data_IF_994903774661
#
_entry.id   IF_994903774661
#
_cell.length_a   1.000
_cell.length_b   1.000
_cell.length_c   1.000
_cell.angle_alpha   90.00
_cell.angle_beta   90.00
_cell.angle_gamma   90.00
#
_symmetry.space_group_name_H-M   'P 1'
#
loop_
_entity.id
_entity.type
_entity.pdbx_description
1 polymer ?
#
# COMPACT_ATOMS: atom_id res chain seq x y z
N UNK A 1 79.95 65.75 80.52
CA UNK A 1 79.83 64.71 79.98
C UNK A 1 77.58 64.29 79.94
N UNK A 2 77.45 64.92 78.81
CA UNK A 2 78.02 65.43 77.47
C UNK A 2 77.15 64.50 77.02
N UNK A 3 76.59 65.16 75.80
CA UNK A 3 76.42 65.14 74.51
C UNK A 3 76.18 63.60 73.64
N UNK A 4 75.83 63.47 72.19
CA UNK A 4 75.17 64.06 71.22
C UNK A 4 74.57 63.41 70.06
N UNK A 5 73.44 63.36 69.04
CA UNK A 5 72.54 64.73 68.57
C UNK A 5 71.66 64.18 68.38
N UNK A 6 70.73 64.93 67.52
CA UNK A 6 69.18 65.39 66.39
C UNK A 6 68.63 63.56 66.03
N UNK A 7 67.77 63.86 66.17
CA UNK A 7 66.80 63.94 65.19
C UNK A 7 65.55 64.36 64.51
N UNK A 8 64.74 64.49 63.55
CA UNK A 8 63.77 65.34 63.80
C UNK A 8 62.92 65.18 62.45
N UNK A 9 61.41 65.13 62.51
CA UNK A 9 60.83 65.17 61.71
C UNK A 9 59.11 65.65 62.15
N UNK A 10 58.20 66.19 61.02
CA UNK A 10 56.96 66.94 61.44
C UNK A 10 56.19 66.96 60.29
N UNK A 11 54.77 66.85 60.86
CA UNK A 11 53.64 66.40 60.04
C UNK A 11 53.51 64.99 59.12
N UNK A 12 52.25 64.10 58.92
CA UNK A 12 50.83 65.02 58.59
C UNK A 12 49.39 64.89 59.33
N UNK A 13 49.01 65.53 59.32
CA UNK A 13 47.32 64.33 60.12
C UNK A 13 46.37 64.44 58.95
N UNK A 14 46.53 63.48 57.71
CA UNK A 14 45.49 63.29 56.65
C UNK A 14 44.35 63.51 56.88
N UNK A 15 43.13 63.69 56.23
CA UNK A 15 42.30 64.06 56.25
C UNK A 15 41.78 62.50 55.72
N UNK A 16 40.41 62.11 56.50
CA UNK A 16 39.24 61.17 55.82
C UNK A 16 38.21 62.08 55.24
N UNK A 17 38.27 62.18 54.05
CA UNK A 17 37.47 62.80 53.42
C UNK A 17 37.18 63.72 52.08
N UNK A 18 37.63 62.30 51.54
CA UNK A 18 37.85 62.64 49.42
C UNK A 18 38.02 61.02 48.86
N UNK A 19 37.53 59.93 49.36
CA UNK A 19 37.65 58.88 48.53
C UNK A 19 36.31 58.50 48.42
N UNK A 20 35.05 58.68 49.36
CA UNK A 20 33.82 57.70 48.58
C UNK A 20 33.39 58.60 47.50
N UNK A 21 33.33 59.71 47.55
CA UNK A 21 32.59 60.02 46.15
C UNK A 21 33.18 60.13 44.60
N UNK A 22 34.30 60.06 44.78
CA UNK A 22 35.23 59.16 43.31
C UNK A 22 34.45 57.66 43.09
N UNK A 23 35.08 57.06 44.13
CA UNK A 23 34.39 55.81 43.99
C UNK A 23 32.60 55.33 43.48
N UNK A 24 31.86 56.41 43.91
CA UNK A 24 30.29 56.70 43.72
C UNK A 24 30.17 56.95 42.29
N UNK A 25 30.97 57.89 42.03
CA UNK A 25 31.37 58.09 40.43
C UNK A 25 31.84 56.97 39.25
N UNK A 26 33.10 56.83 39.82
CA UNK A 26 33.70 55.34 38.97
C UNK A 26 32.38 54.18 38.80
N UNK A 27 31.56 53.70 39.86
CA UNK A 27 30.13 53.38 40.17
C UNK A 27 29.61 53.52 39.18
N UNK A 28 28.88 54.64 39.04
CA UNK A 28 27.98 55.43 38.06
C UNK A 28 28.59 55.24 36.07
N UNK A 29 29.93 55.57 36.16
CA UNK A 29 30.53 55.09 35.11
C UNK A 29 30.55 53.75 35.04
N UNK A 30 31.01 52.75 35.04
CA UNK A 30 30.92 51.57 35.52
C UNK A 30 29.91 50.90 35.02
N UNK A 31 29.01 51.06 35.40
CA UNK A 31 27.11 51.22 35.34
C UNK A 31 26.77 51.70 34.04
N UNK A 32 27.22 53.03 33.48
CA UNK A 32 26.47 53.35 32.44
C UNK A 32 27.34 52.45 31.39
N UNK A 33 28.78 52.39 30.96
CA UNK A 33 29.47 51.82 30.31
C UNK A 33 28.86 49.74 30.01
N UNK A 34 28.27 49.44 31.21
CA UNK A 34 27.66 48.20 31.07
C UNK A 34 26.74 48.29 30.42
N UNK A 35 25.34 49.26 30.73
CA UNK A 35 24.61 49.63 29.84
C UNK A 35 24.27 49.54 28.62
N UNK A 36 25.69 50.53 27.99
CA UNK A 36 25.78 50.87 26.92
C UNK A 36 26.79 49.77 25.94
N UNK A 37 27.20 48.84 26.98
CA UNK A 37 28.28 48.12 25.73
C UNK A 37 27.63 46.67 26.24
N UNK A 38 27.67 46.26 27.47
CA UNK A 38 26.73 45.08 28.01
C UNK A 38 25.72 44.70 27.25
N UNK A 39 24.64 45.10 27.21
CA UNK A 39 23.33 44.88 26.93
C UNK A 39 23.61 44.87 25.14
N UNK A 40 24.74 45.02 24.58
CA UNK A 40 24.99 45.04 23.27
C UNK A 40 26.02 43.78 23.25
N UNK A 41 26.01 43.42 23.74
CA UNK A 41 26.86 42.13 24.10
C UNK A 41 26.30 41.04 23.85
N UNK A 42 24.86 41.11 25.24
CA UNK A 42 24.20 39.95 25.36
C UNK A 42 23.02 39.70 24.49
N UNK A 43 22.97 40.93 23.65
CA UNK A 43 21.89 40.55 22.00
C UNK A 43 22.66 39.73 21.44
N UNK A 44 23.54 39.88 21.31
CA UNK A 44 24.85 38.84 20.02
C UNK A 44 24.91 38.02 20.90
N UNK A 45 25.23 37.82 21.97
CA UNK A 45 25.67 36.45 22.57
C UNK A 45 24.09 35.47 22.54
N UNK A 46 22.49 35.91 23.03
CA UNK A 46 21.44 34.91 22.85
C UNK A 46 21.23 34.57 21.42
N UNK A 47 21.65 35.68 20.31
CA UNK A 47 21.85 35.09 18.87
C UNK A 47 22.68 33.83 18.76
N UNK A 48 23.89 33.78 18.96
CA UNK A 48 24.75 32.39 19.11
C UNK A 48 24.39 31.31 19.94
N UNK A 49 24.25 31.83 21.40
CA UNK A 49 23.78 30.03 22.25
C UNK A 49 22.53 29.72 21.54
N UNK A 50 21.27 30.55 20.79
CA UNK A 50 20.41 29.30 20.08
C UNK A 50 20.91 28.82 19.01
N UNK A 51 22.51 28.81 18.55
CA UNK A 51 22.77 28.44 17.38
C UNK A 51 23.65 26.91 18.09
N UNK A 52 23.71 27.03 19.47
CA UNK A 52 24.41 25.84 20.17
C UNK A 52 23.63 25.49 20.53
N UNK A 53 22.23 25.45 20.70
CA UNK A 53 21.19 24.57 21.49
C UNK A 53 20.11 24.68 20.50
N UNK A 54 20.02 24.29 18.95
CA UNK A 54 19.06 24.25 18.26
C UNK A 54 18.49 22.82 18.79
N UNK A 55 17.13 23.41 19.48
CA UNK A 55 16.17 21.93 19.60
C UNK A 55 15.66 21.47 18.24
N UNK A 56 16.70 20.25 18.18
CA UNK A 56 16.60 18.96 17.15
C UNK A 56 15.24 18.72 17.85
N UNK A 57 13.99 19.24 17.40
CA UNK A 57 12.96 18.20 17.47
C UNK A 57 13.31 17.44 16.14
N UNK A 58 13.65 16.21 16.68
CA UNK A 58 13.31 14.97 15.82
C UNK A 58 12.23 14.64 15.71
N UNK A 59 11.88 14.81 14.05
CA UNK A 59 10.29 14.76 14.12
C UNK A 59 9.80 14.05 14.36
N UNK A 60 8.40 14.16 15.24
CA UNK A 60 7.90 13.11 16.07
C UNK A 60 7.63 12.04 15.09
N UNK A 61 8.18 10.47 15.63
CA UNK A 61 8.59 9.53 14.87
C UNK A 61 7.71 9.30 13.79
N UNK A 62 7.58 9.90 12.58
CA UNK A 62 6.21 9.93 11.80
C UNK A 62 6.22 8.75 11.67
N UNK A 63 4.78 8.14 11.95
CA UNK A 63 4.21 6.39 11.78
C UNK A 63 3.24 6.60 10.53
N UNK A 64 4.40 6.12 9.52
CA UNK A 64 3.88 6.17 8.33
C UNK A 64 2.52 4.73 8.31
N UNK A 65 1.02 5.19 7.99
CA UNK A 65 0.66 4.12 7.57
C UNK A 65 0.33 3.05 6.79
N UNK A 66 0.41 1.87 7.28
CA UNK A 66 0.29 0.39 5.94
C UNK A 66 -0.75 0.93 5.15
N UNK A 67 -0.44 0.80 3.73
CA UNK A 67 -1.39 0.71 2.56
C UNK A 67 -2.48 -0.56 2.64
N UNK A 68 -3.80 -0.23 1.90
CA UNK A 68 -4.50 -0.96 1.92
C UNK A 68 -4.59 -1.26 0.17
N UNK A 69 -4.99 -2.44 0.21
CA UNK A 69 -5.50 -2.90 -1.46
C UNK A 69 -6.90 -3.51 -1.70
N UNK A 70 -7.26 -3.40 -2.80
CA UNK A 70 -8.56 -4.01 -2.78
C UNK A 70 -9.03 -4.47 -4.72
N UNK A 71 -9.21 -5.42 -4.63
CA UNK A 71 -9.59 -6.47 -6.07
C UNK A 71 -10.52 -7.61 -5.59
N UNK A 72 -11.75 -7.63 -6.26
CA UNK A 72 -12.88 -8.14 -5.83
C UNK A 72 -12.65 -9.76 -6.12
N UNK A 73 -11.87 -10.52 -6.87
CA UNK A 73 -11.44 -11.80 -6.75
C UNK A 73 -10.36 -12.22 -7.14
N UNK A 74 -10.54 -13.92 -6.31
CA UNK A 74 -9.38 -14.55 -5.78
C UNK A 74 -8.71 -15.33 -7.30
N UNK A 75 -9.28 -15.26 -8.58
CA UNK A 75 -8.55 -16.34 -9.48
C UNK A 75 -9.19 -15.35 -11.06
N UNK A 76 -8.16 -14.77 -12.13
CA UNK A 76 -8.59 -14.49 -12.76
C UNK A 76 -7.86 -14.73 -13.79
N UNK A 77 -8.20 -14.85 -15.29
CA UNK A 77 -8.42 -15.48 -16.32
C UNK A 77 -7.47 -14.30 -17.35
N UNK A 78 -6.87 -13.40 -16.99
CA UNK A 78 -5.72 -12.11 -17.87
C UNK A 78 -4.72 -12.13 -16.72
N UNK A 79 -3.01 -12.48 -17.55
CA UNK A 79 -1.97 -11.66 -17.47
C UNK A 79 -1.69 -10.35 -17.10
N UNK A 80 -3.07 -9.45 -16.99
CA UNK A 80 -2.74 -8.45 -16.39
C UNK A 80 -4.00 -8.09 -15.71
N UNK A 81 -3.98 -7.49 -14.16
CA UNK A 81 -5.16 -6.87 -13.13
C UNK A 81 -4.99 -5.50 -13.33
N UNK A 82 -5.71 -4.91 -12.70
CA UNK A 82 -5.93 -3.60 -11.88
C UNK A 82 -6.35 -3.66 -10.60
N UNK A 83 -4.91 -3.70 -9.72
CA UNK A 83 -5.32 -3.50 -8.18
C UNK A 83 -5.78 -2.09 -7.79
N UNK A 84 -6.42 -1.78 -7.32
CA UNK A 84 -6.93 -0.45 -6.44
C UNK A 84 -6.02 -0.53 -5.23
N UNK A 85 -6.33 1.06 -4.30
CA UNK A 85 -5.85 0.92 -3.00
C UNK A 85 -6.06 2.28 -2.40
N UNK A 86 -5.31 2.17 -0.74
CA UNK A 86 -5.23 3.33 -0.27
C UNK A 86 -4.18 3.70 0.28
N UNK A 87 -3.14 5.00 0.51
CA UNK A 87 -2.01 5.07 1.19
C UNK A 87 -2.14 6.62 1.76
N UNK A 88 -0.71 6.46 2.46
CA UNK A 88 -0.62 7.96 2.71
C UNK A 88 -0.34 9.26 2.21
N UNK A 89 -1.17 9.99 2.02
CA UNK A 89 -1.33 11.37 1.68
C UNK A 89 -0.01 11.61 0.97
N UNK A 90 0.46 12.47 -0.39
CA UNK A 90 1.86 12.95 -0.41
C UNK A 90 3.26 12.09 -0.66
N UNK A 91 2.54 10.57 0.08
CA UNK A 91 4.25 10.02 0.37
C UNK A 91 3.92 9.32 -1.11
N UNK A 92 5.20 8.18 -1.42
CA UNK A 92 5.37 7.00 -2.07
C UNK A 92 4.27 5.73 -1.72
N UNK A 93 3.64 4.98 -2.60
CA UNK A 93 3.26 3.08 -2.47
C UNK A 93 4.59 2.46 -3.60
N UNK A 94 5.23 1.80 -2.64
CA UNK A 94 6.10 0.70 -3.36
C UNK A 94 4.97 -0.39 -3.09
N UNK A 95 4.48 -0.57 -4.66
CA UNK A 95 4.19 -2.15 -4.82
C UNK A 95 5.26 -3.42 -4.84
N UNK A 96 5.04 -4.58 -4.55
CA UNK A 96 5.87 -5.59 -4.19
C UNK A 96 4.90 -6.89 -5.34
N UNK A 97 5.12 -7.49 -5.81
CA UNK A 97 4.98 -8.65 -6.73
C UNK A 97 5.33 -10.08 -6.48
N UNK A 98 5.08 -11.03 -5.82
CA UNK A 98 5.69 -12.36 -5.58
C UNK A 98 7.13 -12.34 -4.57
N UNK A 99 7.36 -10.81 -3.83
CA UNK A 99 8.32 -10.80 -3.38
C UNK A 99 9.82 -9.91 -4.05
N UNK A 100 9.19 -9.12 -5.10
CA UNK A 100 9.73 -8.67 -5.70
C UNK A 100 9.50 -6.84 -6.25
N UNK A 101 10.26 -5.84 -5.97
CA UNK A 101 9.52 -5.03 -5.80
C UNK A 101 9.16 -4.74 -7.62
N UNK A 102 8.20 -4.26 -7.54
CA UNK A 102 7.27 -4.25 -9.25
C UNK A 102 7.28 -2.89 -9.81
N UNK A 103 6.95 -2.01 -8.65
CA UNK A 103 6.24 -0.17 -9.54
C UNK A 103 6.53 0.13 -8.06
N UNK A 104 7.33 1.67 -7.88
CA UNK A 104 6.59 2.94 -7.37
C UNK A 104 5.85 4.02 -7.96
N UNK A 105 4.66 4.22 -7.22
CA UNK A 105 4.11 5.38 -7.00
C UNK A 105 3.98 6.71 -6.42
N UNK A 106 3.76 7.46 -6.61
CA UNK A 106 3.43 8.59 -5.68
C UNK A 106 1.80 8.71 -5.27
N UNK A 107 1.09 8.98 -4.07
CA UNK A 107 0.39 8.97 -3.87
C UNK A 107 -0.52 10.24 -3.79
N UNK A 108 -1.76 10.38 -4.08
CA UNK A 108 -2.56 11.60 -4.55
C UNK A 108 -3.29 12.22 -3.18
N UNK A 109 -3.48 13.75 -3.46
CA UNK A 109 -4.29 13.93 -2.46
C UNK A 109 -5.35 13.39 -2.04
N UNK A 110 -5.78 12.67 -2.98
CA UNK A 110 -6.89 11.99 -2.33
C UNK A 110 -6.61 10.53 -1.54
N UNK A 111 -5.32 10.27 -1.42
CA UNK A 111 -4.92 9.15 -0.91
C UNK A 111 -5.15 7.80 -0.97
N UNK A 112 -5.83 7.77 -2.50
CA UNK A 112 -6.11 6.79 -3.43
C UNK A 112 -5.22 6.53 -4.79
N UNK A 113 -4.88 5.06 -5.27
CA UNK A 113 -3.95 4.52 -6.48
C UNK A 113 -4.94 3.20 -6.98
N UNK A 114 -4.65 3.71 -8.54
CA UNK A 114 -5.09 2.40 -9.25
C UNK A 114 -3.51 1.96 -9.91
N UNK A 115 -3.86 0.90 -10.00
CA UNK A 115 -1.99 0.15 -10.26
C UNK A 115 -2.46 -0.73 -11.65
N UNK A 116 -2.25 -1.01 -12.65
CA UNK A 116 -1.78 -2.16 -13.64
C UNK A 116 -1.01 -3.01 -13.14
N UNK A 117 -1.06 -4.44 -12.94
CA UNK A 117 -0.13 -5.10 -12.50
C UNK A 117 0.09 -6.34 -13.59
N UNK A 118 0.99 -6.62 -14.60
CA UNK A 118 1.15 -7.65 -15.03
C UNK A 118 1.43 -9.24 -14.51
N UNK A 119 1.18 -9.97 -14.83
CA UNK A 119 0.72 -11.54 -13.59
C UNK A 119 1.63 -12.35 -14.52
N UNK A 120 2.43 -13.39 -13.92
CA UNK A 120 2.80 -14.47 -14.58
C UNK A 120 1.83 -15.70 -13.90
N UNK A 121 2.04 -16.53 -14.99
CA UNK A 121 0.99 -17.71 -14.69
C UNK A 121 0.91 -18.75 -12.96
N UNK A 122 -0.03 -18.84 -12.58
CA UNK A 122 -0.27 -19.52 -11.53
C UNK A 122 -0.95 -18.48 -9.88
N UNK A 123 -0.08 -18.77 -8.76
CA UNK A 123 -0.24 -18.28 -7.42
C UNK A 123 0.45 -16.65 -7.71
N UNK A 124 -0.01 -15.75 -7.42
CA UNK A 124 0.63 -14.46 -7.58
C UNK A 124 0.13 -13.81 -5.76
N UNK A 125 1.19 -13.42 -5.10
CA UNK A 125 1.27 -12.89 -3.77
C UNK A 125 1.44 -10.83 -4.06
N UNK A 126 0.98 -10.45 -3.91
CA UNK A 126 0.90 -9.06 -3.57
C UNK A 126 -0.01 -7.99 -2.58
N UNK A 127 1.60 -6.61 -2.32
CA UNK A 127 1.29 -6.22 -1.23
C UNK A 127 2.12 -4.92 -1.40
N UNK A 128 2.08 -4.21 -0.46
CA UNK A 128 2.35 -2.44 -0.45
C UNK A 128 3.02 -2.01 0.61
N UNK A 129 3.65 -1.14 0.38
CA UNK A 129 4.33 -0.52 1.52
C UNK A 129 4.74 1.38 1.38
N UNK A 130 4.20 1.78 2.44
CA UNK A 130 4.53 3.39 2.09
C UNK A 130 5.47 3.75 2.40
N UNK A 131 6.12 4.93 1.59
CA UNK A 131 7.09 5.39 2.43
C UNK A 131 7.11 7.14 2.43
N UNK A 132 7.31 7.71 3.24
CA UNK A 132 7.10 9.25 3.69
C UNK A 132 7.98 10.04 2.96
N UNK A 133 8.24 11.30 2.81
CA UNK A 133 8.95 12.18 1.99
C UNK A 133 10.38 11.82 3.08
N UNK A 134 10.57 12.04 4.13
CA UNK A 134 11.60 11.74 5.26
C UNK A 134 12.16 10.29 4.67
N UNK A 135 11.75 9.32 3.67
CA UNK A 135 12.24 7.97 3.78
C UNK A 135 11.62 6.89 4.73
N UNK A 136 11.14 7.10 5.64
CA UNK A 136 10.51 6.31 6.73
C UNK A 136 9.35 5.48 5.94
N UNK A 137 9.38 4.13 6.45
CA UNK A 137 8.48 3.44 5.45
C UNK A 137 7.15 2.72 6.55
N UNK A 138 6.57 2.49 6.04
CA UNK A 138 5.26 1.93 6.66
C UNK A 138 5.22 0.21 7.17
N UNK A 139 4.28 -0.20 7.93
CA UNK A 139 4.68 -2.37 7.64
C UNK A 139 3.39 -2.37 6.06
N UNK A 140 4.34 -3.81 5.79
CA UNK A 140 3.35 -4.03 4.75
C UNK A 140 1.32 -3.93 5.06
N UNK A 141 0.97 -3.76 3.53
CA UNK A 141 -0.15 -4.15 3.37
C UNK A 141 -0.88 -5.50 3.91
N UNK A 142 -2.06 -5.95 3.75
CA UNK A 142 -1.99 -7.08 3.62
C UNK A 142 -2.13 -7.91 2.16
N UNK A 143 -1.87 -9.35 2.06
CA UNK A 143 -1.18 -9.80 1.48
C UNK A 143 -2.42 -10.59 0.62
N UNK A 144 -2.72 -9.20 -0.80
CA UNK A 144 -3.83 -10.18 -1.72
C UNK A 144 -2.68 -11.36 -2.56
N UNK A 145 -3.80 -12.23 -2.85
CA UNK A 145 -3.50 -13.46 -3.11
C UNK A 145 -4.59 -13.50 -4.35
N UNK A 146 -4.12 -14.09 -6.12
CA UNK A 146 -4.50 -13.70 -7.25
C UNK A 146 -4.43 -14.95 -7.65
N UNK A 147 -5.04 -16.10 -7.68
CA UNK A 147 -4.87 -17.44 -8.68
C UNK A 147 -4.60 -16.74 -10.64
N UNK A 148 -3.61 -16.46 -11.57
CA UNK A 148 -4.17 -16.35 -12.84
C UNK A 148 -3.52 -18.02 -13.11
N UNK A 149 -4.95 -17.94 -13.91
CA UNK A 149 -4.92 -19.50 -15.12
C UNK A 149 -5.36 -18.77 -16.29
N UNK A 150 -4.56 -18.85 -17.21
CA UNK A 150 -5.22 -18.46 -18.54
C UNK A 150 -5.34 -19.67 -19.50
N UNK A 151 -5.97 -20.94 -18.91
CA UNK A 151 -6.34 -22.32 -19.55
C UNK A 151 -7.46 -22.76 -19.47
N UNK A 152 -8.56 -22.40 -20.58
CA UNK A 152 -9.90 -22.82 -20.48
C UNK A 152 -9.95 -24.56 -20.41
N UNK A 153 -11.12 -24.61 -19.59
CA UNK A 153 -11.56 -25.90 -19.34
C UNK A 153 -11.92 -26.97 -19.86
N UNK A 154 -11.68 -28.10 -20.08
CA UNK A 154 -11.66 -29.53 -21.38
C UNK A 154 -13.23 -29.38 -21.28
N UNK A 155 -13.60 -29.88 -22.58
CA UNK A 155 -15.40 -30.46 -22.62
C UNK A 155 -15.29 -31.09 -23.31
N UNK A 156 -15.57 -32.54 -23.72
CA UNK A 156 -16.31 -33.48 -24.15
C UNK A 156 -17.75 -33.65 -23.97
N UNK A 157 -18.15 -33.94 -25.04
CA UNK A 157 -19.59 -34.57 -25.34
C UNK A 157 -19.60 -36.45 -25.63
N UNK A 158 -20.14 -36.93 -24.52
CA UNK A 158 -19.94 -38.23 -24.65
C UNK A 158 -21.29 -38.93 -25.46
N UNK A 159 -22.67 -38.05 -25.27
CA UNK A 159 -23.92 -38.90 -25.91
C UNK A 159 -24.82 -37.90 -25.46
N UNK A 160 -26.34 -37.14 -26.35
CA UNK A 160 -25.79 -38.13 -27.61
C UNK A 160 -24.55 -37.52 -28.59
N UNK A 161 -24.47 -38.27 -29.81
CA UNK A 161 -23.72 -38.03 -30.90
C UNK A 161 -23.91 -36.66 -31.44
N UNK A 162 -23.42 -35.45 -32.26
CA UNK A 162 -23.50 -34.77 -32.77
C UNK A 162 -24.15 -35.14 -33.91
N UNK A 163 -25.39 -34.39 -34.63
CA UNK A 163 -26.33 -35.08 -35.56
C UNK A 163 -26.93 -36.30 -35.23
N UNK A 164 -27.31 -36.55 -34.39
CA UNK A 164 -27.91 -37.48 -33.96
C UNK A 164 -29.46 -37.10 -34.05
N UNK A 165 -29.98 -38.42 -35.09
CA UNK A 165 -31.73 -38.54 -35.31
C UNK A 165 -32.15 -39.37 -34.36
N UNK A 166 -33.26 -38.79 -33.84
CA UNK A 166 -33.88 -39.45 -32.63
C UNK A 166 -35.28 -39.52 -33.43
N UNK A 167 -36.21 -40.48 -32.70
CA UNK A 167 -37.41 -40.52 -33.03
C UNK A 167 -38.17 -41.12 -32.18
N UNK A 168 -39.82 -40.97 -31.80
CA UNK A 168 -40.69 -41.46 -31.14
C UNK A 168 -40.92 -40.79 -29.39
N UNK A 169 -41.99 -40.67 -29.05
CA UNK A 169 -41.93 -40.14 -27.91
C UNK A 169 -41.37 -40.76 -26.46
N UNK A 170 -40.40 -41.79 -26.79
CA UNK A 170 -39.61 -42.02 -25.65
C UNK A 170 -38.41 -41.75 -26.08
N UNK A 171 -37.71 -40.78 -26.91
CA UNK A 171 -36.77 -40.16 -27.71
C UNK A 171 -36.65 -38.77 -27.55
N UNK A 172 -37.94 -38.03 -26.47
CA UNK A 172 -38.14 -36.97 -26.48
C UNK A 172 -37.94 -36.73 -25.29
N UNK A 173 -37.04 -36.99 -24.61
CA UNK A 173 -36.12 -36.76 -23.78
C UNK A 173 -34.84 -37.08 -23.28
N UNK A 174 -34.12 -36.45 -23.61
CA UNK A 174 -32.05 -36.95 -24.12
C UNK A 174 -31.56 -36.64 -22.71
N UNK A 175 -30.87 -37.66 -22.26
CA UNK A 175 -29.70 -37.16 -21.12
C UNK A 175 -28.33 -37.02 -21.87
N UNK A 176 -28.28 -36.14 -22.03
CA UNK A 176 -26.86 -35.27 -22.18
C UNK A 176 -25.90 -35.38 -21.23
N UNK A 177 -24.39 -36.26 -21.80
CA UNK A 177 -23.72 -36.52 -20.94
C UNK A 177 -22.63 -36.27 -21.29
N UNK A 178 -21.60 -35.65 -20.54
CA UNK A 178 -19.96 -35.50 -20.97
C UNK A 178 -18.57 -35.07 -19.94
N UNK A 179 -17.63 -34.51 -20.31
CA UNK A 179 -16.60 -35.05 -19.25
C UNK A 179 -16.31 -33.61 -19.21
N UNK A 180 -15.24 -32.98 -17.99
CA UNK A 180 -14.99 -31.92 -18.44
C UNK A 180 -14.00 -31.70 -17.04
N UNK A 181 -13.57 -30.64 -16.89
CA UNK A 181 -11.84 -30.40 -15.79
C UNK A 181 -12.73 -29.96 -14.23
N UNK A 182 -12.15 -30.82 -13.03
CA UNK A 182 -13.01 -30.48 -12.19
C UNK A 182 -13.65 -29.20 -11.11
N UNK A 183 -14.35 -28.91 -10.58
CA UNK A 183 -15.28 -28.13 -10.38
C UNK A 183 -15.43 -26.88 -11.11
N UNK A 184 -15.41 -27.15 -12.42
CA UNK A 184 -16.00 -26.38 -13.65
C UNK A 184 -17.42 -26.50 -13.63
N UNK A 185 -17.80 -24.91 -13.42
CA UNK A 185 -19.45 -24.70 -13.76
C UNK A 185 -19.87 -25.29 -15.06
N UNK A 186 -21.11 -26.23 -15.68
CA UNK A 186 -21.35 -26.52 -16.32
C UNK A 186 -22.73 -25.91 -16.88
N UNK A 187 -22.96 -25.40 -18.15
CA UNK A 187 -24.06 -24.91 -18.80
C UNK A 187 -24.38 -25.48 -19.80
N UNK A 188 -25.84 -26.08 -19.60
CA UNK A 188 -26.41 -26.23 -21.00
C UNK A 188 -27.95 -25.74 -21.53
N UNK A 189 -27.67 -25.04 -22.65
CA UNK A 189 -28.40 -23.40 -22.95
C UNK A 189 -29.03 -22.41 -22.05
N UNK A 190 -27.77 -22.30 -20.72
CA UNK A 190 -27.54 -21.65 -19.62
C UNK A 190 -28.41 -21.63 -18.42
N UNK A 191 -28.94 -23.17 -18.42
CA UNK A 191 -28.97 -23.91 -16.97
C UNK A 191 -27.72 -24.75 -17.05
N UNK A 192 -27.92 -24.47 -15.39
CA UNK A 192 -26.97 -25.33 -14.96
C UNK A 192 -27.03 -27.06 -14.63
N UNK A 193 -25.70 -27.82 -14.88
CA UNK A 193 -25.99 -29.15 -15.26
C UNK A 193 -24.93 -29.42 -13.88
N UNK A 194 -25.43 -30.88 -13.50
CA UNK A 194 -24.31 -31.75 -12.03
C UNK A 194 -22.74 -31.93 -12.47
N UNK A 195 -22.44 -31.52 -12.03
CA UNK A 195 -20.66 -32.11 -12.75
C UNK A 195 -20.45 -32.58 -11.23
N UNK A 196 -19.71 -34.15 -11.22
CA UNK A 196 -20.04 -34.95 -10.34
C UNK A 196 -18.05 -34.74 -10.20
N UNK A 197 -17.34 -35.48 -9.50
CA UNK A 197 -15.87 -35.05 -8.95
C UNK A 197 -15.21 -35.67 -9.81
N UNK A 198 -15.46 -36.88 -10.51
CA UNK A 198 -14.28 -36.95 -11.70
C UNK A 198 -14.44 -36.61 -12.44
N UNK A 199 -14.76 -35.25 -12.84
CA UNK A 199 -15.83 -34.28 -14.28
C UNK A 199 -16.41 -34.86 -14.98
N UNK A 200 -17.29 -36.21 -14.56
CA UNK A 200 -18.19 -36.59 -15.40
C UNK A 200 -20.22 -35.59 -14.85
N UNK A 201 -20.30 -35.10 -16.39
CA UNK A 201 -21.13 -34.73 -15.92
C UNK A 201 -22.88 -35.17 -16.59
N UNK A 202 -24.00 -35.07 -16.56
CA UNK A 202 -25.18 -35.01 -16.68
C UNK A 202 -26.40 -33.68 -17.01
N UNK A 203 -27.05 -34.27 -17.98
CA UNK A 203 -28.11 -32.84 -17.84
C UNK A 203 -29.31 -33.17 -18.73
N UNK A 204 -30.64 -33.80 -18.57
CA UNK A 204 -31.87 -34.19 -19.15
C UNK A 204 -32.48 -32.95 -20.00
N UNK A 205 -32.57 -33.17 -21.09
CA UNK A 205 -32.85 -31.67 -22.01
C UNK A 205 -33.87 -32.33 -22.75
N UNK A 206 -34.93 -31.77 -22.90
CA UNK A 206 -36.20 -32.07 -23.69
C UNK A 206 -36.20 -31.10 -25.21
N UNK A 207 -36.30 -32.48 -26.27
CA UNK A 207 -36.65 -31.87 -27.57
C UNK A 207 -37.80 -31.41 -28.28
N UNK A 208 -37.76 -30.17 -28.81
CA UNK A 208 -38.51 -30.00 -29.72
C UNK A 208 -38.81 -30.82 -31.15
N UNK A 209 -39.62 -30.57 -31.77
CA UNK A 209 -39.97 -31.22 -33.19
C UNK A 209 -38.86 -30.54 -34.05
N UNK A 210 -38.38 -31.28 -34.95
CA UNK A 210 -37.10 -30.69 -35.93
C UNK A 210 -36.07 -30.67 -35.18
N UNK A 211 -35.08 -29.29 -35.73
CA UNK A 211 -33.89 -29.11 -35.16
C UNK A 211 -33.68 -28.97 -33.86
N UNK A 212 -33.07 -29.42 -32.77
CA UNK A 212 -32.48 -28.64 -31.56
C UNK A 212 -30.67 -28.25 -31.66
N UNK A 213 -30.57 -27.19 -31.72
CA UNK A 213 -29.53 -26.25 -31.72
C UNK A 213 -29.10 -26.47 -29.18
N UNK A 214 -28.14 -27.30 -29.39
CA UNK A 214 -28.32 -27.29 -28.19
C UNK A 214 -26.32 -26.81 -27.92
N UNK A 215 -26.37 -25.64 -26.59
CA UNK A 215 -25.11 -24.82 -26.55
C UNK A 215 -25.02 -25.67 -25.21
N UNK A 216 -23.51 -26.61 -25.17
CA UNK A 216 -22.82 -26.87 -23.87
C UNK A 216 -21.61 -26.14 -23.66
N UNK A 217 -21.65 -25.15 -22.29
CA UNK A 217 -20.30 -24.51 -22.01
C UNK A 217 -19.88 -24.82 -20.94
N UNK A 218 -18.33 -24.80 -20.33
CA UNK A 218 -17.86 -24.66 -19.15
C UNK A 218 -16.89 -23.62 -18.79
N UNK A 219 -17.15 -23.72 -17.80
CA UNK A 219 -16.52 -22.42 -17.20
C UNK A 219 -15.95 -22.49 -16.08
N UNK A 220 -14.38 -22.13 -15.70
CA UNK A 220 -13.65 -22.35 -14.33
C UNK A 220 -13.62 -21.20 -13.22
N UNK A 221 -13.22 -21.43 -12.08
CA UNK A 221 -12.97 -20.06 -11.32
C UNK A 221 -12.49 -18.91 -11.56
N UNK A 222 -11.31 -19.38 -12.10
CA UNK A 222 -10.78 -17.49 -13.23
C UNK A 222 -11.16 -17.16 -13.83
N UNK A 223 -12.08 -17.88 -15.13
CA UNK A 223 -13.14 -17.00 -15.81
C UNK A 223 -13.08 -17.66 -17.15
N UNK A 224 -12.18 -18.86 -17.54
CA UNK A 224 -11.75 -19.33 -18.96
C UNK A 224 -13.36 -20.21 -18.85
N UNK A 225 -13.61 -19.83 -20.63
CA UNK A 225 -14.33 -20.97 -21.04
C UNK A 225 -14.04 -21.54 -21.99
N UNK A 226 -14.68 -22.63 -22.06
CA UNK A 226 -15.02 -23.59 -23.79
C UNK A 226 -16.38 -24.00 -23.97
N UNK A 227 -16.73 -23.87 -25.10
CA UNK A 227 -18.03 -24.18 -25.42
C UNK A 227 -17.95 -24.67 -26.82
N UNK A 228 -18.85 -25.29 -27.04
CA UNK A 228 -19.16 -26.57 -28.07
C UNK A 228 -21.12 -26.79 -28.39
N UNK A 229 -21.36 -26.60 -29.29
CA UNK A 229 -22.64 -26.83 -29.97
C UNK A 229 -22.69 -28.34 -30.13
N UNK A 230 -24.19 -28.83 -29.74
CA UNK A 230 -24.81 -30.28 -30.27
C UNK A 230 -25.86 -30.07 -30.93
N UNK A 231 -26.11 -30.33 -32.01
CA UNK A 231 -27.14 -30.53 -32.68
C UNK A 231 -27.55 -31.55 -32.75
N UNK A 232 -29.14 -31.87 -32.67
CA UNK A 232 -30.23 -33.46 -32.70
C UNK A 232 -31.15 -32.71 -33.49
N UNK A 233 -31.70 -33.97 -34.20
CA UNK A 233 -33.34 -34.32 -34.96
C UNK A 233 -33.89 -34.38 -34.38
N UNK A 234 -35.12 -34.29 -34.21
CA UNK A 234 -36.11 -35.13 -33.89
C UNK A 234 -37.31 -35.08 -34.46
N UNK A 235 -38.73 -36.15 -34.28
CA UNK A 235 -39.28 -36.57 -34.81
C UNK A 235 -40.18 -37.78 -34.53
N UNK A 236 -41.45 -37.37 -33.84
CA UNK A 236 -42.18 -37.99 -33.35
C UNK A 236 -42.60 -39.05 -33.87
#
# INVERSE_FOLDING_TARGET
MDNDQFSNKKYQKNNLFSSSTGLILISFALIFLFLKFGILLVINLTSFVFKFNPSQQSPANEIVPRPLLYYDYEATNSSAIVVNGKSFSEGKVKLVLNGKNYQSLETDKNSEFSLSLSLPEGKNEIYAVAENKNGQTSSPSEILVVLTDLTSPSLEILSPANESHLTGNNQRTVTLSGRTDENAIILVNNRRAILKKDGFFEFSYYLSEGENKITVSAKDEAGNITEKELLLFFNL
#
